data_IF_263697050342
#
_entry.id   IF_263697050342
#
_cell.length_a   1.000
_cell.length_b   1.000
_cell.length_c   1.000
_cell.angle_alpha   90.00
_cell.angle_beta   90.00
_cell.angle_gamma   90.00
#
_symmetry.space_group_name_H-M   'P 1'
#
loop_
_entity.id
_entity.type
_entity.pdbx_description
1 polymer ?
#
# COMPACT_ATOMS: atom_id res chain seq x y z
N UNK A 1 -7.39 18.58 12.56
CA UNK A 1 -6.30 18.71 12.86
C UNK A 1 -5.74 17.26 13.75
N UNK A 2 -5.15 16.86 14.77
CA UNK A 2 -4.75 15.39 14.89
C UNK A 2 -5.82 15.23 15.91
N UNK A 3 -6.51 13.78 15.45
CA UNK A 3 -7.24 12.73 15.94
C UNK A 3 -8.39 13.35 16.11
N UNK A 4 -8.81 14.00 14.75
CA UNK A 4 -10.25 14.93 14.52
C UNK A 4 -11.44 14.11 14.06
N UNK A 5 -11.29 12.67 14.36
CA UNK A 5 -12.45 11.64 14.03
C UNK A 5 -11.98 10.43 14.81
N UNK A 6 -11.14 10.25 15.63
CA UNK A 6 -10.77 9.18 16.51
C UNK A 6 -11.75 8.88 17.22
N UNK A 7 -11.60 7.35 16.93
CA UNK A 7 -12.52 6.33 17.97
C UNK A 7 -14.13 6.88 17.70
N UNK A 8 -14.32 7.12 16.94
CA UNK A 8 -15.70 7.62 16.36
C UNK A 8 -17.02 6.16 15.96
N UNK A 9 -16.95 5.44 16.77
CA UNK A 9 -17.60 4.12 16.10
C UNK A 9 -19.10 4.44 15.30
N UNK A 10 -19.38 5.67 15.06
CA UNK A 10 -20.51 6.23 14.50
C UNK A 10 -20.39 6.22 12.79
N UNK A 11 -19.26 6.39 12.52
CA UNK A 11 -18.34 7.18 11.65
C UNK A 11 -18.12 5.64 10.37
N UNK A 12 -18.95 5.67 9.37
CA UNK A 12 -19.15 4.50 8.32
C UNK A 12 -18.42 4.79 6.96
N UNK A 13 -18.24 5.35 6.31
CA UNK A 13 -17.49 6.18 5.29
C UNK A 13 -16.58 7.48 5.24
N UNK A 14 -16.27 7.98 4.68
CA UNK A 14 -15.55 9.40 4.60
C UNK A 14 -14.73 9.63 2.90
N UNK A 15 -15.43 10.69 2.59
CA UNK A 15 -14.77 11.28 1.19
C UNK A 15 -13.78 12.32 1.84
N UNK A 16 -12.21 12.09 1.10
CA UNK A 16 -11.28 12.98 1.57
C UNK A 16 -11.77 14.12 0.29
N UNK A 17 -11.68 15.17 0.50
CA UNK A 17 -11.55 16.74 -0.50
C UNK A 17 -10.69 16.82 -0.98
N UNK A 18 -10.58 16.86 -2.26
CA UNK A 18 -9.24 17.11 -3.57
C UNK A 18 -8.94 18.78 -2.56
N UNK A 19 -7.56 18.92 -2.83
CA UNK A 19 -7.07 19.88 -2.47
C UNK A 19 -6.59 19.66 -0.90
N UNK A 20 -6.80 18.46 -0.22
CA UNK A 20 -6.59 17.68 1.27
C UNK A 20 -4.76 17.81 0.44
N UNK A 21 -4.12 18.38 1.51
CA UNK A 21 -2.30 18.42 1.65
C UNK A 21 -1.81 17.35 2.85
N UNK A 22 -2.77 17.02 4.17
CA UNK A 22 -2.21 16.19 4.88
C UNK A 22 -3.08 15.78 5.46
N UNK A 23 -3.45 14.00 5.83
CA UNK A 23 -3.95 13.64 7.00
C UNK A 23 -3.27 13.41 8.33
N UNK A 24 -3.63 14.01 9.54
CA UNK A 24 -3.14 14.37 10.73
C UNK A 24 -2.90 13.19 11.11
N UNK A 25 -1.93 12.87 12.06
CA UNK A 25 -1.51 11.69 13.03
C UNK A 25 -3.13 11.48 13.62
N UNK A 26 -3.50 9.91 13.84
CA UNK A 26 -4.73 9.43 14.69
C UNK A 26 -6.16 9.86 13.77
N UNK A 27 -6.10 10.83 12.73
CA UNK A 27 -7.34 11.20 12.07
C UNK A 27 -8.07 10.43 12.43
N UNK A 28 -8.54 9.21 11.76
CA UNK A 28 -9.15 8.09 12.28
C UNK A 28 -9.36 7.20 12.99
N UNK A 29 -8.09 7.15 13.73
CA UNK A 29 -7.97 6.17 14.73
C UNK A 29 -9.16 5.46 15.36
N UNK A 30 -8.83 3.87 15.06
CA UNK A 30 -9.95 3.31 15.80
C UNK A 30 -11.25 3.79 15.17
N UNK A 31 -11.57 3.51 14.57
CA UNK A 31 -12.91 3.96 13.88
C UNK A 31 -13.31 2.82 13.24
N UNK A 32 -13.78 2.01 13.99
CA UNK A 32 -13.93 0.21 13.59
C UNK A 32 -15.02 0.34 12.46
N UNK A 33 -16.03 0.81 11.76
CA UNK A 33 -16.89 1.19 11.40
C UNK A 33 -16.72 1.99 10.07
N UNK A 34 -15.79 2.55 10.02
CA UNK A 34 -15.02 3.41 8.57
C UNK A 34 -14.89 2.11 7.92
N UNK A 35 -15.56 2.01 7.10
CA UNK A 35 -15.81 0.53 6.05
C UNK A 35 -15.47 1.32 4.52
N UNK A 36 -15.13 0.57 3.37
CA UNK A 36 -15.56 0.72 1.93
C UNK A 36 -13.74 0.96 1.49
N UNK A 37 -14.07 1.52 0.07
CA UNK A 37 -12.62 1.81 -0.21
C UNK A 37 -11.90 3.06 -0.34
N UNK A 38 -10.86 3.27 0.59
CA UNK A 38 -10.67 4.25 0.50
C UNK A 38 -9.06 4.95 -0.63
N UNK A 39 -10.20 6.29 -1.07
CA UNK A 39 -9.33 7.21 -2.17
C UNK A 39 -8.80 8.47 -1.72
N UNK A 40 -7.73 8.51 -1.21
CA UNK A 40 -6.53 9.28 -1.04
C UNK A 40 -6.28 10.42 -2.49
N UNK A 41 -6.41 11.38 -2.20
CA UNK A 41 -6.49 12.43 -3.27
C UNK A 41 -5.17 12.51 -4.11
N UNK A 42 -4.54 12.94 -4.85
CA UNK A 42 -3.02 13.27 -5.39
C UNK A 42 -2.69 14.33 -4.94
N UNK A 43 -3.57 15.36 -3.96
CA UNK A 43 -2.95 16.91 -3.77
C UNK A 43 -2.54 16.64 -2.41
N UNK A 44 -2.44 14.85 -1.45
CA UNK A 44 -2.35 14.88 -0.03
C UNK A 44 -0.63 14.37 -0.21
N UNK A 45 0.26 14.79 0.59
CA UNK A 45 1.78 14.74 0.63
C UNK A 45 2.48 13.73 1.81
N UNK A 46 1.22 13.89 2.80
CA UNK A 46 1.39 12.88 3.89
C UNK A 46 0.53 12.08 4.83
N UNK A 47 0.75 10.75 4.65
CA UNK A 47 -0.35 10.48 5.67
C UNK A 47 0.36 9.78 7.28
N UNK A 48 -0.42 10.67 8.29
CA UNK A 48 0.30 10.38 9.78
C UNK A 48 0.20 9.52 10.39
N UNK A 49 0.86 9.60 11.16
CA UNK A 49 0.84 8.08 12.12
C UNK A 49 -0.29 7.92 12.85
N UNK A 50 -0.18 6.18 12.39
CA UNK A 50 -1.93 5.88 12.86
C UNK A 50 -3.03 6.44 12.15
N UNK A 51 -3.05 7.08 10.99
CA UNK A 51 -3.87 7.71 10.51
C UNK A 51 -5.35 7.20 10.43
N UNK A 52 -5.24 5.94 9.74
CA UNK A 52 -6.41 4.90 9.97
C UNK A 52 -6.07 3.56 10.61
N UNK A 53 -5.19 3.84 11.65
CA UNK A 53 -4.90 2.24 12.68
C UNK A 53 -6.45 1.93 12.75
N UNK A 54 -6.81 0.59 12.69
CA UNK A 54 -7.77 -0.13 13.46
C UNK A 54 -8.70 0.61 12.54
N UNK A 55 -8.67 0.81 11.24
CA UNK A 55 -10.21 0.93 10.74
C UNK A 55 -10.65 0.39 10.15
N UNK A 56 -12.01 -0.25 9.51
CA UNK A 56 -12.66 -1.37 8.94
C UNK A 56 -12.49 -1.24 7.43
N UNK A 57 -11.63 -0.40 7.02
CA UNK A 57 -11.28 0.07 5.32
C UNK A 57 -10.92 -1.66 4.50
N UNK A 58 -11.92 -1.42 3.61
CA UNK A 58 -11.46 -2.57 2.73
C UNK A 58 -10.33 -2.46 1.51
N UNK A 59 -10.38 -1.52 1.23
CA UNK A 59 -9.02 -0.83 0.21
C UNK A 59 -8.68 0.10 0.39
N UNK A 60 -6.95 0.69 0.04
CA UNK A 60 -6.51 1.93 -0.64
C UNK A 60 -5.88 2.00 -1.44
N UNK A 61 -6.76 3.36 -2.09
CA UNK A 61 -6.04 3.96 -3.58
C UNK A 61 -5.30 5.45 -3.18
N UNK A 62 -4.21 5.32 -4.24
CA UNK A 62 -3.60 6.49 -3.79
C UNK A 62 -3.40 7.24 -5.12
N UNK A 63 -3.95 8.59 -4.98
CA UNK A 63 -4.38 8.90 -6.61
C UNK A 63 -2.49 9.32 -7.38
N UNK A 64 -2.78 9.36 -8.31
CA UNK A 64 -1.15 9.76 -8.95
C UNK A 64 -1.36 11.59 -8.85
N UNK A 65 -0.36 12.02 -8.98
CA UNK A 65 -0.08 13.36 -8.71
C UNK A 65 1.32 13.61 -9.04
N UNK A 66 2.03 15.22 -9.08
CA UNK A 66 2.99 15.58 -9.06
C UNK A 66 3.91 15.29 -7.60
N UNK A 67 3.55 15.92 -6.64
CA UNK A 67 3.92 15.84 -5.29
C UNK A 67 4.27 14.53 -4.74
N UNK A 68 5.80 14.40 -4.15
CA UNK A 68 6.01 13.44 -3.18
C UNK A 68 4.95 12.89 -2.02
N UNK A 69 4.83 11.86 -1.44
CA UNK A 69 4.05 10.86 -0.39
C UNK A 69 4.29 10.23 -0.05
N UNK A 70 4.54 10.62 1.68
CA UNK A 70 5.05 9.52 2.71
C UNK A 70 3.97 9.20 3.38
N UNK A 71 3.90 8.07 3.79
CA UNK A 71 3.15 7.10 4.28
C UNK A 71 3.64 6.77 6.24
N UNK A 72 3.03 7.31 7.22
CA UNK A 72 4.06 7.09 8.48
C UNK A 72 3.60 6.20 9.31
N UNK A 73 4.33 5.95 10.37
CA UNK A 73 4.28 4.75 10.89
C UNK A 73 2.53 4.44 11.14
N UNK A 74 2.79 2.92 11.29
CA UNK A 74 1.00 2.30 11.73
C UNK A 74 -0.21 2.95 10.60
N UNK A 75 0.10 3.78 9.86
CA UNK A 75 -0.93 4.79 9.04
C UNK A 75 -2.06 3.55 8.95
N UNK A 76 -1.97 2.21 8.11
CA UNK A 76 -3.33 1.33 7.67
C UNK A 76 -3.00 0.39 8.75
N UNK A 77 -2.27 0.18 9.66
CA UNK A 77 -1.82 -1.10 10.57
C UNK A 77 -3.24 -1.64 11.63
N UNK A 78 -3.79 -2.85 11.79
CA UNK A 78 -4.56 -3.67 12.10
C UNK A 78 -5.71 -3.15 11.33
N UNK A 79 -5.85 -3.20 10.26
CA UNK A 79 -7.02 -2.98 9.60
C UNK A 79 -7.47 -4.08 8.90
N UNK A 80 -8.24 -4.89 9.60
CA UNK A 80 -8.75 -6.18 9.76
C UNK A 80 -9.28 -6.34 8.19
N UNK A 81 -9.99 -5.70 7.68
CA UNK A 81 -10.99 -5.42 6.01
C UNK A 81 -9.69 -5.55 5.03
N UNK A 82 -8.51 -4.86 5.39
CA UNK A 82 -7.98 -4.51 4.24
C UNK A 82 -7.57 -5.35 3.49
N UNK A 83 -7.64 -5.87 2.40
CA UNK A 83 -7.33 -6.86 1.12
C UNK A 83 -6.60 -6.56 0.23
N UNK A 84 -6.21 -4.97 -0.19
CA UNK A 84 -5.60 -4.47 -0.99
C UNK A 84 -4.99 -3.36 -0.79
N UNK A 85 -3.70 -2.86 -1.35
CA UNK A 85 -3.12 -1.52 -1.64
C UNK A 85 -2.49 -0.98 -2.84
N UNK A 86 -3.34 -0.22 -3.48
CA UNK A 86 -2.63 0.51 -4.24
C UNK A 86 -1.92 1.69 -4.61
N UNK A 87 -0.53 1.43 -4.33
CA UNK A 87 -0.08 3.17 -4.14
C UNK A 87 0.29 3.48 -5.52
N UNK A 88 0.62 4.93 -5.42
CA UNK A 88 1.14 5.15 -6.58
C UNK A 88 2.46 5.66 -6.97
N UNK A 89 2.52 6.08 -8.00
CA UNK A 89 4.45 6.31 -8.11
C UNK A 89 4.95 7.54 -7.99
N UNK A 90 4.22 8.25 -6.48
CA UNK A 90 4.47 9.03 -5.87
C UNK A 90 4.97 8.97 -4.48
N UNK A 91 5.01 7.56 -3.88
CA UNK A 91 4.86 7.12 -2.48
C UNK A 91 6.44 6.96 -2.77
N UNK A 92 7.56 7.94 -1.74
CA UNK A 92 8.83 7.84 -1.47
C UNK A 92 8.64 7.16 -0.19
N UNK A 93 8.27 6.97 0.59
CA UNK A 93 8.33 6.19 2.35
C UNK A 93 7.47 5.11 2.25
N UNK A 94 7.70 4.27 3.02
CA UNK A 94 6.31 3.56 3.69
C UNK A 94 6.77 3.35 5.44
N UNK A 95 6.63 3.72 5.93
CA UNK A 95 7.27 3.76 8.08
C UNK A 95 7.09 2.53 8.35
N UNK A 96 7.80 2.76 9.40
CA UNK A 96 7.61 1.12 10.19
C UNK A 96 5.95 0.95 10.79
N UNK A 97 5.71 -0.26 10.15
CA UNK A 97 4.62 -1.10 10.89
C UNK A 97 3.47 -0.38 9.88
N UNK A 98 3.54 0.44 8.57
CA UNK A 98 2.66 1.28 8.05
C UNK A 98 1.48 0.32 7.25
N UNK A 99 1.73 -0.81 7.06
CA UNK A 99 0.46 -2.02 6.51
C UNK A 99 0.82 -3.19 7.24
N UNK A 100 1.19 -2.91 8.79
CA UNK A 100 1.84 -4.76 9.54
C UNK A 100 0.04 -4.95 9.94
N UNK A 101 -0.19 -6.25 10.54
CA UNK A 101 -0.54 -6.86 11.31
C UNK A 101 -2.61 -6.39 10.30
N UNK A 102 -2.32 -6.73 9.26
CA UNK A 102 -3.54 -6.86 7.74
C UNK A 102 -3.56 -7.73 7.61
N UNK A 103 -4.42 -8.96 8.79
CA UNK A 103 -4.59 -10.41 8.50
C UNK A 103 -5.01 -10.74 6.95
N UNK A 104 -5.96 -10.02 6.23
CA UNK A 104 -6.15 -10.07 5.06
C UNK A 104 -5.86 -9.46 4.18
N UNK A 105 -4.72 -8.43 3.84
CA UNK A 105 -3.95 -7.79 2.71
C UNK A 105 -3.39 -8.99 1.83
N UNK A 106 -3.86 -9.27 0.74
CA UNK A 106 -3.35 -10.03 0.31
C UNK A 106 -2.28 -9.66 -0.85
N UNK A 107 -2.04 -7.96 -1.37
CA UNK A 107 -1.86 -7.65 -2.40
C UNK A 107 -1.43 -5.71 -2.62
N UNK A 108 -0.47 -5.37 -2.56
CA UNK A 108 0.40 -4.25 -2.62
C UNK A 108 0.87 -4.40 -3.93
N UNK A 109 0.52 -3.28 -4.74
CA UNK A 109 1.22 -2.30 -5.82
C UNK A 109 1.62 -1.18 -5.26
N UNK A 110 3.09 -0.79 -5.65
CA UNK A 110 3.17 0.43 -5.55
C UNK A 110 4.02 0.52 -7.35
N UNK A 111 3.43 1.57 -7.92
CA UNK A 111 3.02 1.85 -8.92
C UNK A 111 4.86 2.87 -9.39
N UNK A 112 5.16 2.07 -10.65
CA UNK A 112 6.79 2.66 -11.32
C UNK A 112 5.93 4.04 -11.60
N UNK A 113 7.30 5.09 -11.91
CA UNK A 113 7.31 6.02 -11.97
C UNK A 113 8.74 7.22 -11.71
N UNK A 114 8.48 8.54 -11.44
CA UNK A 114 9.83 9.52 -11.39
C UNK A 114 10.20 9.49 -9.90
N UNK A 115 9.08 8.96 -9.20
CA UNK A 115 10.11 9.37 -7.49
C UNK A 115 10.56 8.15 -7.37
N UNK A 116 11.33 8.04 -6.25
CA UNK A 116 12.19 6.93 -5.82
C UNK A 116 11.81 6.56 -4.36
N UNK A 117 11.26 5.16 -4.63
CA UNK A 117 10.85 4.44 -3.55
C UNK A 117 11.77 4.50 -2.31
N UNK A 118 12.35 5.26 -1.78
CA UNK A 118 13.64 5.57 -1.30
C UNK A 118 13.52 4.16 0.01
N UNK A 119 12.51 4.16 0.96
CA UNK A 119 12.64 2.85 1.92
C UNK A 119 11.14 2.42 2.03
N UNK A 120 11.02 0.83 1.95
CA UNK A 120 10.36 0.48 3.04
C UNK A 120 11.06 -0.17 4.63
N UNK A 121 10.29 0.66 5.97
CA UNK A 121 10.86 0.26 6.80
C UNK A 121 10.57 -1.05 7.33
N UNK A 122 11.08 -1.11 8.22
CA UNK A 122 11.33 -2.62 9.43
C UNK A 122 9.64 -2.51 9.53
N UNK A 123 9.20 -3.59 9.64
CA UNK A 123 7.88 -4.45 9.88
C UNK A 123 6.46 -3.61 9.29
N UNK A 124 7.33 -2.63 7.93
CA UNK A 124 6.44 -2.12 6.93
C UNK A 124 5.27 -3.14 6.42
N UNK A 125 5.23 -4.12 6.40
CA UNK A 125 4.01 -5.14 5.91
C UNK A 125 4.00 -6.38 6.76
N UNK A 126 4.39 -6.14 8.24
CA UNK A 126 4.84 -7.77 9.14
C UNK A 126 3.32 -8.24 9.40
N UNK A 127 3.42 -9.27 9.88
CA UNK A 127 2.53 -10.48 9.91
C UNK A 127 1.00 -10.28 9.29
N UNK A 128 1.13 -9.83 7.73
CA UNK A 128 0.21 -9.85 6.74
C UNK A 128 0.23 -11.06 6.67
N UNK A 129 -0.63 -11.76 6.94
CA UNK A 129 -0.73 -13.54 6.83
C UNK A 129 -1.05 -13.85 5.49
N UNK A 130 -1.78 -13.50 4.95
CA UNK A 130 -2.37 -13.62 3.87
C UNK A 130 -1.95 -13.10 2.34
N UNK A 131 -0.61 -12.05 2.27
CA UNK A 131 -0.01 -10.90 1.65
C UNK A 131 0.70 -12.25 0.50
N UNK A 132 0.05 -12.07 -0.54
CA UNK A 132 0.48 -13.28 -1.77
C UNK A 132 1.51 -12.04 -2.63
N UNK A 133 1.37 -11.09 -2.89
CA UNK A 133 2.13 -10.41 -3.40
C UNK A 133 2.22 -9.30 -3.65
N UNK A 134 3.84 -8.31 -3.72
CA UNK A 134 3.93 -6.78 -4.24
C UNK A 134 4.86 -6.97 -5.06
N UNK A 135 4.18 -5.70 -5.75
CA UNK A 135 4.48 -5.07 -7.13
C UNK A 135 5.48 -4.14 -6.38
N UNK A 136 6.87 -3.71 -6.83
CA UNK A 136 8.25 -2.61 -6.52
C UNK A 136 8.66 -2.17 -7.86
N UNK A 137 8.26 -0.71 -7.72
CA UNK A 137 9.23 0.62 -8.72
C UNK A 137 10.68 -0.23 -9.06
N UNK A 138 10.73 0.52 -10.22
CA UNK A 138 12.00 0.79 -10.83
C UNK A 138 13.58 1.42 -9.97
N UNK A 139 12.57 2.23 -9.13
CA UNK A 139 13.43 2.77 -8.22
C UNK A 139 13.50 2.77 -6.50
N UNK A 140 13.16 1.94 -6.42
CA UNK A 140 13.07 0.88 -5.18
C UNK A 140 14.85 1.12 -4.89
N UNK A 141 14.41 1.63 -3.28
CA UNK A 141 15.73 1.86 -2.41
C UNK A 141 16.11 0.56 -1.45
N UNK A 142 15.73 0.64 -0.08
CA UNK A 142 15.94 0.28 1.16
C UNK A 142 15.03 -0.50 1.35
N UNK A 143 15.05 -2.09 1.89
CA UNK A 143 13.81 -2.66 2.02
C UNK A 143 14.58 -2.77 3.70
N UNK A 144 13.82 -2.55 4.93
CA UNK A 144 14.77 -2.77 6.15
C UNK A 144 14.09 -4.07 6.85
N UNK A 145 14.73 -4.59 8.01
CA UNK A 145 14.46 -5.63 8.89
C UNK A 145 12.70 -6.10 9.36
N UNK A 146 12.70 -7.17 8.93
CA UNK A 146 11.31 -7.43 9.19
C UNK A 146 10.48 -6.59 8.49
N UNK A 147 10.22 -6.30 7.24
CA UNK A 147 9.68 -5.55 6.11
C UNK A 147 8.40 -6.43 5.79
N UNK A 148 8.88 -7.71 5.50
CA UNK A 148 7.96 -8.82 4.91
C UNK A 148 8.13 -9.91 6.33
N UNK A 149 8.51 -9.63 7.24
CA UNK A 149 8.60 -10.59 8.58
C UNK A 149 7.19 -11.43 9.01
N UNK A 150 6.94 -12.41 8.90
CA UNK A 150 6.19 -13.19 9.02
C UNK A 150 4.76 -13.00 8.36
N UNK A 151 5.13 -13.56 6.34
CA UNK A 151 4.14 -12.99 5.72
C UNK A 151 4.44 -14.57 5.22
N UNK A 152 3.70 -15.60 5.54
CA UNK A 152 3.77 -16.67 5.20
C UNK A 152 3.41 -17.29 3.85
N UNK A 153 2.54 -16.71 2.79
CA UNK A 153 2.22 -16.54 1.69
C UNK A 153 2.52 -15.73 0.64
N UNK A 154 3.56 -14.89 0.94
CA UNK A 154 4.56 -13.94 0.12
C UNK A 154 4.62 -14.96 -0.49
N UNK A 155 4.34 -15.17 -2.22
CA UNK A 155 5.16 -16.01 -3.20
C UNK A 155 5.56 -15.08 -4.03
N UNK A 156 5.12 -14.08 -5.05
CA UNK A 156 5.58 -13.62 -5.88
C UNK A 156 5.94 -11.98 -5.29
N UNK A 157 6.92 -11.52 -5.99
CA UNK A 157 7.60 -9.92 -5.58
C UNK A 157 7.47 -9.86 -7.05
N UNK A 158 7.20 -8.85 -7.72
CA UNK A 158 7.46 -8.02 -8.99
C UNK A 158 8.28 -6.63 -8.70
N UNK A 159 9.61 -6.49 -9.75
CA UNK A 159 9.75 -5.52 -10.07
C UNK A 159 9.81 -5.25 -11.43
N UNK A 160 9.79 -3.72 -11.61
CA UNK A 160 9.47 -2.85 -12.80
C UNK A 160 10.77 -2.79 -13.78
N UNK A 161 11.54 -3.52 -13.39
CA UNK A 161 12.78 -3.03 -14.12
C UNK A 161 13.90 -4.20 -13.94
N UNK A 162 14.94 -4.30 -14.39
CA UNK A 162 16.05 -5.57 -14.84
C UNK A 162 16.53 -5.97 -13.47
N UNK A 163 16.42 -7.42 -13.94
CA UNK A 163 17.50 -8.00 -12.75
C UNK A 163 18.80 -7.33 -12.07
N UNK A 164 19.59 -6.36 -13.24
CA UNK A 164 21.06 -5.52 -13.01
C UNK A 164 20.17 -4.59 -11.97
N UNK A 165 19.83 -4.06 -12.50
CA UNK A 165 18.93 -2.59 -11.78
C UNK A 165 18.76 -3.11 -10.54
N UNK A 166 18.21 -4.41 -9.85
CA UNK A 166 17.35 -4.92 -8.80
C UNK A 166 19.15 -5.08 -7.98
N UNK A 167 19.67 -5.89 -8.59
CA UNK A 167 21.02 -5.92 -7.58
C UNK A 167 21.81 -4.87 -7.12
N UNK A 168 21.85 -3.88 -8.26
CA UNK A 168 22.17 -2.46 -8.37
C UNK A 168 21.92 -1.53 -6.97
N UNK A 169 20.31 -1.62 -7.38
CA UNK A 169 19.56 -0.37 -6.11
C UNK A 169 19.25 -0.83 -4.80
N UNK A 170 18.49 -2.20 -5.05
CA UNK A 170 17.53 -2.19 -3.93
C UNK A 170 18.59 -3.27 -2.87
N UNK A 171 18.69 -2.80 -1.41
CA UNK A 171 18.99 -3.32 -0.71
C UNK A 171 18.26 -4.12 0.44
N UNK A 172 18.18 -5.00 0.37
CA UNK A 172 16.97 -6.05 1.21
C UNK A 172 17.89 -6.22 2.69
N UNK A 173 17.39 -6.18 3.63
CA UNK A 173 17.76 -6.94 4.85
C UNK A 173 17.85 -7.77 5.42
N UNK A 174 18.47 -8.89 5.76
CA UNK A 174 18.40 -10.60 5.68
C UNK A 174 17.66 -10.79 6.80
N UNK A 175 17.72 -9.38 7.63
CA UNK A 175 16.52 -9.88 9.24
C UNK A 175 15.42 -9.98 9.18
N UNK A 176 14.72 -11.12 9.10
CA UNK A 176 13.39 -11.52 9.28
C UNK A 176 13.29 -11.08 8.12
N UNK A 177 13.28 -11.44 7.32
CA UNK A 177 12.35 -11.16 5.69
C UNK A 177 12.66 -12.71 5.10
N UNK A 178 12.89 -13.79 5.87
CA UNK A 178 12.65 -14.78 5.08
C UNK A 178 12.02 -15.09 4.54
N UNK A 179 10.41 -14.70 4.14
CA UNK A 179 9.17 -14.71 3.57
C UNK A 179 9.11 -14.07 2.49
N UNK A 180 10.43 -13.12 1.63
CA UNK A 180 10.88 -12.17 1.03
C UNK A 180 11.68 -12.81 0.25
N UNK A 181 12.80 -13.33 0.74
CA UNK A 181 13.62 -14.22 0.29
C UNK A 181 13.46 -15.65 -0.15
N UNK A 182 12.23 -16.24 0.21
CA UNK A 182 11.62 -17.41 -0.27
C UNK A 182 10.38 -17.00 -1.53
N UNK A 183 9.74 -16.10 -2.08
CA UNK A 183 9.31 -15.59 -2.98
C UNK A 183 9.97 -15.86 -4.43
N UNK A 184 9.19 -15.95 -5.45
CA UNK A 184 9.45 -15.90 -6.63
C UNK A 184 9.94 -14.59 -7.12
N UNK A 185 10.74 -13.98 -7.37
CA UNK A 185 11.32 -12.67 -8.01
C UNK A 185 11.19 -12.50 -9.79
N UNK A 186 10.14 -11.59 -10.23
CA UNK A 186 9.89 -11.35 -11.55
C UNK A 186 10.43 -9.75 -11.53
N UNK A 187 10.94 -9.65 -12.72
CA UNK A 187 11.83 -8.73 -13.26
C UNK A 187 11.09 -7.92 -14.99
N UNK A 188 11.62 -7.14 -14.91
CA UNK A 188 10.86 -6.35 -16.09
C UNK A 188 9.46 -6.64 -16.43
N UNK A 189 8.77 -6.42 -14.81
CA UNK A 189 7.18 -7.08 -14.76
C UNK A 189 6.23 -5.52 -14.06
N UNK A 190 4.69 -5.38 -14.48
CA UNK A 190 4.18 -4.76 -13.83
C UNK A 190 2.85 -5.18 -12.91
N UNK A 191 3.77 -6.39 -12.26
CA UNK A 191 3.08 -7.50 -11.72
C UNK A 191 2.34 -8.40 -12.85
N UNK A 192 1.36 -9.27 -12.26
CA UNK A 192 0.73 -10.15 -13.08
C UNK A 192 -0.27 -10.08 -13.96
N UNK A 193 -0.34 -10.61 -14.72
CA UNK A 193 -1.37 -9.97 -15.82
C UNK A 193 -2.51 -9.74 -16.02
N UNK A 194 -3.07 -10.07 -14.62
CA UNK A 194 -4.16 -9.88 -13.89
C UNK A 194 -4.14 -10.10 -12.33
N UNK A 195 -4.23 -8.95 -11.72
CA UNK A 195 -4.31 -8.47 -10.54
C UNK A 195 -5.54 -9.48 -9.60
N UNK A 196 -4.89 -10.24 -8.98
CA UNK A 196 -6.56 -10.85 -8.27
C UNK A 196 -7.82 -10.10 -8.34
N UNK A 197 -8.76 -10.26 -8.73
CA UNK A 197 -10.13 -9.74 -9.09
C UNK A 197 -10.46 -9.55 -7.42
N UNK A 198 -10.36 -8.24 -6.82
CA UNK A 198 -11.09 -7.63 -5.75
C UNK A 198 -11.54 -6.87 -6.31
N UNK A 199 -13.31 -6.77 -5.75
CA UNK A 199 -14.41 -6.32 -6.31
C UNK A 199 -14.51 -5.24 -6.69
N UNK A 200 -14.30 -4.69 -7.33
CA UNK A 200 -13.82 -2.63 -7.96
C UNK A 200 -15.92 -2.36 -8.59
N UNK A 201 -15.47 -1.76 -7.91
CA UNK A 201 -17.04 -0.86 -8.92
C UNK A 201 -15.72 0.60 -9.15
N UNK A 202 -15.87 0.64 -10.24
CA UNK A 202 -15.08 1.91 -10.46
C UNK A 202 -14.12 2.18 -11.44
N UNK A 203 -13.57 3.66 -11.99
CA UNK A 203 -12.24 3.54 -13.30
C UNK A 203 -11.24 2.69 -12.72
N UNK A 204 -10.75 1.59 -13.30
CA UNK A 204 -8.98 1.02 -13.00
C UNK A 204 -8.25 1.60 -14.00
N UNK A 205 -7.25 2.23 -13.80
CA UNK A 205 -6.18 1.91 -15.44
C UNK A 205 -4.95 1.51 -15.24
N UNK A 206 -5.22 0.58 -16.12
CA UNK A 206 -4.28 -0.61 -16.20
C UNK A 206 -3.32 -0.36 -17.71
N UNK A 207 -1.58 0.29 -17.43
CA UNK A 207 -1.06 0.34 -18.31
C UNK A 207 -1.36 1.38 -19.19
N UNK A 208 -1.75 2.18 -19.35
CA UNK A 208 -2.60 3.20 -20.46
C UNK A 208 -4.03 3.35 -20.26
N UNK A 209 -4.61 2.39 -20.35
CA UNK A 209 -5.87 2.02 -20.52
C UNK A 209 -6.49 1.65 -18.84
N UNK A 210 -7.82 2.97 -19.16
CA UNK A 210 -8.97 3.11 -18.21
C UNK A 210 -10.18 1.95 -18.28
N UNK A 211 -10.42 1.44 -17.46
CA UNK A 211 -11.70 0.17 -17.24
C UNK A 211 -12.43 0.74 -16.25
N UNK A 212 -13.80 0.52 -16.43
CA UNK A 212 -14.96 0.70 -15.92
C UNK A 212 -15.27 -0.82 -15.62
N UNK A 213 -15.21 -0.84 -13.70
CA UNK A 213 -15.71 -2.49 -13.53
C UNK A 213 -16.84 -1.94 -12.85
N UNK A 214 -18.10 -2.97 -12.51
CA UNK A 214 -19.24 -2.99 -11.49
C UNK A 214 -19.18 -4.13 -11.21
N UNK A 215 -19.19 -4.56 -9.59
CA UNK A 215 -19.15 -5.61 -9.51
C UNK A 215 -18.20 -6.81 -9.66
N UNK A 216 -17.12 -6.14 -9.82
CA UNK A 216 -16.05 -7.27 -10.57
C UNK A 216 -15.84 -7.51 -11.85
N UNK A 217 -17.23 -7.25 -12.87
CA UNK A 217 -17.31 -7.43 -14.33
C UNK A 217 -16.80 -5.78 -15.38
N UNK A 218 -15.95 -6.00 -15.87
CA UNK A 218 -15.14 -5.18 -16.83
C UNK A 218 -16.84 -4.77 -17.78
N UNK A 219 -16.97 -3.45 -17.53
CA UNK A 219 -18.14 -2.83 -18.79
C UNK A 219 -17.80 -2.53 -20.03
#
# INVERSE_FOLDING_TARGET
GVGCFENNQSLKEVTLPQGLKTIPNYAFAWDYNLEGDLVIPSTVTEIGCSAFYETGIRSVTIGDGNDEIQIFSNAFSHCANLKWADLSNRVRAIYEEAFGYDPILAWVRIADGNVSLDAIQGFAFCYDQNLEAILLPTKTGEIWYSAFGWCPNLKEVYYASSQENYNSYVRVSRANNDCYFNATLHYNSQGPDEWPSTVFSGWVTIKTNSYWYENDVLQ
#
